data_IF_495991471989
#
_entry.id   IF_495991471989
#
_cell.length_a   1.000
_cell.length_b   1.000
_cell.length_c   1.000
_cell.angle_alpha   90.00
_cell.angle_beta   90.00
_cell.angle_gamma   90.00
#
_symmetry.space_group_name_H-M   'P 1'
#
loop_
_entity.id
_entity.type
_entity.pdbx_description
1 polymer ?
#
# COMPACT_ATOMS: atom_id res chain seq x y z
N UNK A 1 -1.93 -9.46 -16.19
CA UNK A 1 -0.70 -8.88 -15.18
C UNK A 1 -0.95 -7.88 -14.00
N UNK A 2 -0.04 -8.26 -13.05
CA UNK A 2 -0.49 -7.23 -11.88
C UNK A 2 -1.03 -5.47 -12.16
N UNK A 3 -2.02 -4.81 -12.04
CA UNK A 3 -2.12 -3.08 -12.66
C UNK A 3 -1.71 -2.15 -11.20
N UNK A 4 -1.23 -1.46 -11.55
CA UNK A 4 -0.92 -0.31 -10.51
C UNK A 4 -2.08 0.01 -10.56
N UNK A 5 -2.30 0.06 -8.65
CA UNK A 5 -4.22 0.48 -8.24
C UNK A 5 -4.73 2.18 -8.58
N UNK A 6 -3.22 2.86 -9.11
CA UNK A 6 -3.91 4.66 -9.19
C UNK A 6 -4.01 4.75 -10.83
N UNK A 7 -3.20 4.41 -11.49
CA UNK A 7 -3.21 4.85 -12.81
C UNK A 7 -3.13 3.37 -14.09
N UNK A 8 -3.45 2.35 -12.92
CA UNK A 8 -4.33 0.89 -14.07
C UNK A 8 -2.82 0.47 -15.27
N UNK A 9 -1.50 1.29 -15.15
CA UNK A 9 -0.60 0.59 -15.88
C UNK A 9 -0.02 -0.52 -15.26
N UNK A 10 0.17 -1.49 -16.17
CA UNK A 10 0.65 -2.58 -16.00
C UNK A 10 2.32 -2.49 -15.19
N UNK A 11 2.03 -3.16 -14.06
CA UNK A 11 3.39 -3.34 -13.56
C UNK A 11 3.84 -4.40 -13.99
N UNK A 12 5.12 -4.73 -14.35
CA UNK A 12 6.09 -5.69 -15.23
C UNK A 12 7.14 -5.79 -13.77
N UNK A 13 7.85 -6.87 -13.95
CA UNK A 13 8.68 -7.76 -12.83
C UNK A 13 10.04 -6.98 -13.03
N UNK A 14 10.62 -6.96 -11.38
CA UNK A 14 12.15 -6.39 -11.34
C UNK A 14 12.94 -7.29 -12.76
N UNK A 15 13.87 -6.28 -13.77
CA UNK A 15 14.48 -6.56 -14.02
C UNK A 15 16.18 -6.76 -13.57
N UNK A 16 16.62 -7.63 -13.29
CA UNK A 16 17.87 -7.78 -13.32
C UNK A 16 19.11 -8.13 -13.97
N UNK A 17 19.66 -6.95 -14.47
CA UNK A 17 20.91 -6.70 -15.12
C UNK A 17 22.16 -6.44 -14.79
N UNK A 18 22.80 -7.57 -14.71
CA UNK A 18 24.70 -7.61 -14.33
C UNK A 18 24.85 -7.29 -12.79
N UNK A 19 25.09 -5.78 -13.17
CA UNK A 19 25.36 -4.76 -11.86
C UNK A 19 24.20 -3.90 -11.21
N UNK A 20 23.43 -3.87 -11.93
CA UNK A 20 21.96 -3.22 -11.97
C UNK A 20 20.95 -3.82 -11.22
N UNK A 21 19.61 -3.24 -10.94
CA UNK A 21 18.21 -3.62 -11.38
C UNK A 21 17.37 -2.26 -11.72
N UNK A 22 16.67 -2.83 -12.62
CA UNK A 22 15.01 -1.59 -12.93
C UNK A 22 13.86 -2.39 -12.57
N UNK A 23 13.42 -1.53 -11.53
CA UNK A 23 12.07 -1.81 -11.00
C UNK A 23 11.24 -0.81 -11.63
N UNK A 24 10.07 -1.59 -12.11
CA UNK A 24 8.50 -1.15 -12.59
C UNK A 24 7.18 -0.60 -11.95
N UNK A 25 7.72 -1.58 -10.32
CA UNK A 25 6.96 -0.59 -9.49
C UNK A 25 6.68 -1.50 -7.98
N UNK A 26 5.71 -1.25 -7.09
CA UNK A 26 5.92 -2.39 -5.71
C UNK A 26 5.20 -3.01 -5.21
N UNK A 27 5.18 -4.10 -4.72
CA UNK A 27 3.78 -5.03 -4.40
C UNK A 27 4.07 -4.69 -2.80
N UNK A 28 3.06 -3.97 -2.46
CA UNK A 28 2.47 -3.71 -0.66
C UNK A 28 1.45 -3.99 0.04
N UNK A 29 1.96 -4.34 1.26
CA UNK A 29 1.33 -5.20 1.96
C UNK A 29 1.01 -3.73 2.90
N UNK A 30 -0.93 -3.34 2.71
CA UNK A 30 -1.24 -2.35 3.36
C UNK A 30 -3.19 -2.37 3.62
N UNK A 31 -3.57 -1.35 3.91
CA UNK A 31 -4.58 -1.72 4.22
C UNK A 31 -5.57 -0.39 4.57
N UNK A 32 -7.07 -0.49 4.93
CA UNK A 32 -8.01 0.37 5.73
C UNK A 32 -7.01 0.42 7.12
N UNK A 33 -6.99 1.80 7.79
CA UNK A 33 -6.65 1.41 9.43
C UNK A 33 -7.88 1.96 9.79
N UNK A 34 -7.57 1.58 11.42
CA UNK A 34 -8.74 2.14 12.40
C UNK A 34 -7.26 2.74 13.25
N UNK A 35 -8.02 3.55 14.56
CA UNK A 35 -7.12 4.04 15.56
C UNK A 35 -7.59 2.91 16.39
N UNK A 36 -6.72 2.25 17.61
CA UNK A 36 -7.40 2.12 18.18
C UNK A 36 -6.34 2.70 19.74
N UNK A 37 -7.01 2.59 20.83
CA UNK A 37 -6.42 2.65 22.10
C UNK A 37 -5.94 1.67 22.97
N UNK A 38 -4.73 1.13 23.80
CA UNK A 38 -4.57 0.25 24.20
C UNK A 38 -3.71 0.47 25.31
N UNK A 39 -4.27 0.15 26.75
CA UNK A 39 -3.43 0.05 27.53
C UNK A 39 -1.86 -0.49 27.81
N UNK A 40 -1.07 0.94 28.24
CA UNK A 40 0.18 -0.39 27.98
C UNK A 40 0.46 -0.90 29.84
N UNK A 41 1.52 -1.92 30.03
CA UNK A 41 1.59 -2.57 31.37
C UNK A 41 2.00 -1.40 32.20
N UNK A 42 2.20 -0.45 32.39
CA UNK A 42 2.34 1.15 32.90
C UNK A 42 1.02 2.09 33.46
N UNK A 43 0.10 1.50 33.28
CA UNK A 43 -1.26 2.21 33.08
C UNK A 43 -1.82 3.19 31.91
N UNK A 44 -0.84 3.35 31.05
CA UNK A 44 -0.74 4.63 30.31
C UNK A 44 -1.65 4.30 28.73
N UNK A 45 -2.05 4.64 27.97
CA UNK A 45 -2.67 4.83 27.15
C UNK A 45 -2.19 4.89 25.79
N UNK A 46 -1.55 4.54 24.85
CA UNK A 46 -1.06 4.35 23.37
C UNK A 46 -2.19 4.30 22.46
N UNK A 47 -1.65 5.46 21.36
CA UNK A 47 -3.10 5.50 20.62
C UNK A 47 -2.30 4.37 19.33
N UNK A 48 -2.70 3.55 18.72
CA UNK A 48 -1.85 2.73 17.42
C UNK A 48 -2.86 2.74 15.89
N UNK A 49 -2.26 2.81 15.18
CA UNK A 49 -3.06 2.38 13.77
C UNK A 49 -3.03 0.61 13.66
N UNK A 50 -4.29 0.67 13.82
CA UNK A 50 -4.47 -0.26 13.43
C UNK A 50 -4.80 -1.21 12.21
N UNK A 51 -4.27 -2.27 10.79
CA UNK A 51 -5.24 -2.36 10.07
C UNK A 51 -6.36 -3.56 10.16
N UNK A 52 -7.12 -2.64 9.64
CA UNK A 52 -8.83 -3.41 9.80
C UNK A 52 -8.99 -4.26 8.60
N UNK A 53 -8.38 -3.77 7.55
CA UNK A 53 -8.74 -4.51 6.37
C UNK A 53 -7.61 -4.44 5.24
N UNK A 54 -6.74 -5.73 6.33
CA UNK A 54 -5.34 -5.67 5.19
C UNK A 54 -5.72 -6.47 3.72
N UNK A 55 -4.81 -5.48 3.15
CA UNK A 55 -4.66 -6.28 1.42
C UNK A 55 -3.44 -6.21 0.74
N UNK A 56 -3.32 -6.29 -0.27
CA UNK A 56 -2.26 -6.33 -0.76
C UNK A 56 -2.09 -5.46 -2.59
N UNK A 57 -1.41 -4.62 -2.48
CA UNK A 57 -1.50 -3.84 -4.06
C UNK A 57 -0.30 -3.78 -5.06
N UNK A 58 -0.87 -3.36 -6.25
CA UNK A 58 0.51 -3.52 -6.84
C UNK A 58 0.76 -1.56 -7.00
N UNK A 59 1.81 -0.90 -7.19
CA UNK A 59 1.91 0.60 -7.45
C UNK A 59 2.86 0.89 -8.05
N UNK A 60 2.47 1.36 -9.82
CA UNK A 60 3.86 1.48 -10.48
C UNK A 60 4.90 2.64 -9.54
N UNK A 61 6.13 2.43 -10.11
CA UNK A 61 7.26 3.48 -9.82
C UNK A 61 6.92 4.94 -9.38
N UNK A 62 6.03 5.34 -10.77
CA UNK A 62 5.77 6.95 -10.96
C UNK A 62 4.83 7.54 -10.18
N UNK A 63 4.21 6.54 -9.96
CA UNK A 63 2.58 6.90 -8.93
C UNK A 63 3.20 6.99 -7.46
N UNK A 64 4.42 6.16 -6.91
CA UNK A 64 4.61 5.46 -5.95
C UNK A 64 5.69 7.02 -5.31
N UNK A 65 6.45 7.56 -6.40
CA UNK A 65 6.95 8.99 -5.90
C UNK A 65 6.30 10.28 -5.92
N UNK A 66 5.25 9.85 -6.64
CA UNK A 66 4.12 11.48 -6.25
C UNK A 66 4.20 11.73 -4.51
N UNK A 67 4.13 13.43 -4.57
CA UNK A 67 4.39 13.79 -3.59
C UNK A 67 2.85 13.26 -2.85
N UNK A 68 2.72 13.11 -1.49
CA UNK A 68 1.20 12.99 -0.64
C UNK A 68 0.52 11.25 -0.87
N UNK A 69 1.56 10.51 -1.34
CA UNK A 69 0.88 9.20 -1.39
C UNK A 69 0.95 8.57 -0.02
N UNK A 70 1.74 9.11 0.72
CA UNK A 70 1.06 8.46 2.31
C UNK A 70 0.00 9.34 2.81
N UNK A 71 -0.72 10.76 2.46
CA UNK A 71 -1.76 10.97 2.73
C UNK A 71 -3.29 10.17 2.32
N UNK A 72 -2.88 10.33 0.91
CA UNK A 72 -3.93 9.55 0.09
C UNK A 72 -4.46 8.44 0.91
N UNK A 73 -3.44 7.20 1.87
CA UNK A 73 -3.62 6.21 2.16
C UNK A 73 -4.21 6.17 3.33
N UNK A 74 -3.96 7.03 4.21
CA UNK A 74 -4.34 7.73 5.67
C UNK A 74 -6.09 8.11 5.89
N UNK A 75 -6.50 8.67 4.54
CA UNK A 75 -7.93 9.09 4.94
C UNK A 75 -8.95 8.31 3.80
N UNK A 76 -8.18 7.75 2.42
CA UNK A 76 -9.76 7.82 1.82
C UNK A 76 -9.40 5.97 0.88
N UNK A 77 -8.38 5.20 2.12
CA UNK A 77 -8.25 3.69 1.15
C UNK A 77 -9.09 2.91 0.79
N UNK A 78 -9.28 2.68 -0.45
CA UNK A 78 -10.51 1.16 -1.04
C UNK A 78 -10.45 0.36 0.05
N UNK A 79 -11.41 -0.48 0.42
CA UNK A 79 -11.36 -1.87 0.75
C UNK A 79 -10.86 -2.75 0.08
N UNK A 80 -10.74 -4.18 0.63
CA UNK A 80 -9.78 -4.85 -0.04
C UNK A 80 -10.94 -5.20 -1.36
N UNK A 81 -12.40 -5.03 -1.28
CA UNK A 81 -13.19 -5.38 -2.27
C UNK A 81 -13.69 -4.44 -3.46
N UNK A 82 -13.13 -3.40 -2.87
CA UNK A 82 -12.76 -2.10 -4.28
C UNK A 82 -11.72 -2.66 -4.60
N UNK A 83 -10.67 -2.72 -4.50
CA UNK A 83 -9.59 -3.15 -5.08
C UNK A 83 -9.50 -4.54 -5.69
N UNK A 84 -10.24 -5.46 -5.41
CA UNK A 84 -10.02 -6.66 -6.80
C UNK A 84 -10.35 -6.38 -7.87
N UNK A 85 -11.25 -4.97 -8.27
CA UNK A 85 -11.17 -4.85 -9.38
C UNK A 85 -10.27 -4.64 -10.62
N UNK A 86 -8.60 -4.44 -9.72
CA UNK A 86 -7.66 -3.94 -10.49
C UNK A 86 -6.59 -5.04 -10.30
N UNK A 87 -6.94 -6.18 -9.64
CA UNK A 87 -6.18 -7.25 -10.12
C UNK A 87 -6.65 -8.06 -10.99
N UNK A 88 -7.10 -7.92 -12.03
CA UNK A 88 -8.03 -9.11 -13.09
C UNK A 88 -7.39 -8.95 -14.10
#
# INVERSE_FOLDING_TARGET
>A
MPRCVRCQREVNETIHQGDHYRLDGFRLHTGKVKRIQSQSGDGEHQNYLQLSDPCEIFLCVDCFHQPGMSDVWLRHFPSCEELKVFHR
#
